data_IF_102290089938
#
_entry.id   IF_102290089938
#
_cell.length_a   1.000
_cell.length_b   1.000
_cell.length_c   1.000
_cell.angle_alpha   90.00
_cell.angle_beta   90.00
_cell.angle_gamma   90.00
#
_symmetry.space_group_name_H-M   'P 1'
#
loop_
_entity.id
_entity.type
_entity.pdbx_description
1 polymer ?
#
# COMPACT_ATOMS: atom_id res chain seq x y z
N UNK A 1 21.43 -48.48 6.07
CA UNK A 1 23.19 -47.95 6.78
C UNK A 1 22.66 -46.89 7.40
N UNK A 2 22.46 -46.89 8.72
CA UNK A 2 23.08 -47.53 9.95
C UNK A 2 24.03 -47.22 10.02
N UNK A 3 24.32 -46.29 11.18
CA UNK A 3 25.74 -45.93 11.99
C UNK A 3 25.18 -45.21 13.10
N UNK A 4 25.34 -45.22 14.39
CA UNK A 4 26.13 -45.73 15.62
C UNK A 4 27.40 -44.43 15.68
N UNK A 5 27.74 -44.03 16.81
CA UNK A 5 27.68 -43.93 18.05
C UNK A 5 28.11 -42.70 19.08
N UNK A 6 28.11 -42.54 19.90
CA UNK A 6 29.32 -42.37 21.07
C UNK A 6 29.06 -40.66 21.21
N UNK A 7 27.85 -39.97 22.38
CA UNK A 7 28.78 -40.22 24.08
C UNK A 7 30.15 -39.34 23.93
N UNK A 8 29.54 -37.84 24.73
CA UNK A 8 30.25 -37.16 25.44
C UNK A 8 29.79 -36.67 27.03
N UNK A 9 29.94 -37.63 27.95
CA UNK A 9 29.52 -37.07 29.33
C UNK A 9 30.98 -36.17 29.49
N UNK A 10 30.03 -34.86 29.96
CA UNK A 10 31.12 -34.29 31.53
C UNK A 10 29.96 -33.81 32.05
N UNK A 11 30.40 -34.37 33.38
CA UNK A 11 29.55 -33.79 34.38
C UNK A 11 30.17 -32.56 34.62
N UNK A 12 29.31 -31.43 35.17
CA UNK A 12 29.58 -30.65 36.12
C UNK A 12 28.75 -30.33 37.53
N UNK A 13 29.23 -31.08 38.28
CA UNK A 13 28.29 -30.76 39.78
C UNK A 13 29.19 -29.25 40.50
N UNK A 14 28.63 -28.59 40.69
CA UNK A 14 28.57 -27.65 41.73
C UNK A 14 27.53 -26.57 41.63
N UNK A 15 26.95 -26.50 42.88
CA UNK A 15 26.32 -25.36 43.88
C UNK A 15 26.00 -24.33 43.47
N UNK A 16 24.83 -23.80 43.85
CA UNK A 16 24.35 -22.77 44.27
C UNK A 16 22.85 -22.96 44.58
N UNK A 17 22.54 -22.65 45.83
CA UNK A 17 21.45 -23.56 46.81
C UNK A 17 21.19 -21.82 46.56
N UNK A 18 19.79 -21.10 45.84
CA UNK A 18 19.66 -20.21 45.56
C UNK A 18 17.96 -20.19 46.48
N UNK A 19 18.03 -19.40 47.24
CA UNK A 19 16.65 -19.04 48.54
C UNK A 19 15.38 -19.27 47.82
N UNK A 20 14.54 -20.25 48.17
CA UNK A 20 13.03 -19.87 47.65
C UNK A 20 12.47 -18.53 48.20
N UNK A 21 12.55 -17.90 48.22
CA UNK A 21 12.18 -16.38 48.09
C UNK A 21 10.74 -16.14 47.52
N UNK A 22 9.65 -16.14 48.65
CA UNK A 22 7.82 -16.30 48.36
C UNK A 22 7.58 -15.58 46.58
N UNK A 23 7.56 -16.52 45.79
CA UNK A 23 6.30 -16.22 44.75
C UNK A 23 5.28 -15.14 44.91
N UNK A 24 4.48 -15.05 45.86
CA UNK A 24 3.54 -14.58 46.02
C UNK A 24 3.11 -13.23 46.40
N UNK A 25 4.51 -12.29 46.04
CA UNK A 25 4.48 -10.60 46.14
C UNK A 25 4.22 -10.06 45.19
N UNK A 26 4.79 -11.06 44.19
CA UNK A 26 5.36 -10.27 42.51
C UNK A 26 3.86 -10.49 42.07
N UNK A 27 2.89 -11.20 42.06
CA UNK A 27 1.97 -11.19 41.22
C UNK A 27 0.65 -9.73 41.25
N UNK A 28 0.57 -9.39 42.71
CA UNK A 28 0.45 -8.06 42.50
C UNK A 28 0.49 -6.40 42.06
N UNK A 29 1.80 -6.51 41.77
CA UNK A 29 2.31 -5.52 41.29
C UNK A 29 2.23 -5.68 39.62
N UNK A 30 1.90 -6.60 39.37
CA UNK A 30 1.58 -7.00 37.65
C UNK A 30 -0.17 -6.69 37.20
N UNK A 31 -0.76 -6.58 38.11
CA UNK A 31 -2.16 -6.54 37.81
C UNK A 31 -2.66 -5.04 38.12
N UNK A 32 -1.51 -4.13 38.54
CA UNK A 32 -1.98 -2.90 38.74
C UNK A 32 -1.60 -2.02 37.27
N UNK A 33 -0.44 -2.60 36.72
CA UNK A 33 -0.05 -2.33 35.28
C UNK A 33 -1.09 -2.36 34.24
N UNK A 34 -1.71 -3.39 34.21
CA UNK A 34 -2.84 -3.80 32.90
C UNK A 34 -3.57 -2.68 32.53
N UNK A 35 -4.35 -1.81 33.64
CA UNK A 35 -4.97 -0.68 33.17
C UNK A 35 -4.47 0.34 32.35
N UNK A 36 -3.15 0.73 32.52
CA UNK A 36 -2.51 1.48 31.92
C UNK A 36 -2.32 1.06 30.31
N UNK A 37 -1.87 -0.02 29.95
CA UNK A 37 -1.76 -0.41 28.35
C UNK A 37 -2.86 -0.71 28.23
N UNK A 38 -4.45 -0.59 28.19
CA UNK A 38 -5.54 -0.68 27.47
C UNK A 38 -6.05 0.81 27.07
N UNK A 39 -5.23 1.82 28.02
CA UNK A 39 -6.05 3.10 27.92
C UNK A 39 -4.79 3.76 26.64
N UNK A 40 -3.63 3.11 27.01
CA UNK A 40 -3.31 3.77 25.88
C UNK A 40 -3.26 3.09 24.57
N UNK A 41 -3.96 2.32 24.35
CA UNK A 41 -4.28 1.33 22.87
C UNK A 41 -5.52 2.27 22.32
N UNK A 42 -6.33 2.21 23.56
CA UNK A 42 -7.56 3.13 23.19
C UNK A 42 -7.23 4.50 22.53
N UNK A 43 -6.35 5.19 23.14
CA UNK A 43 -6.25 6.90 22.61
C UNK A 43 -5.36 6.89 21.45
N UNK A 44 -4.09 5.76 21.18
CA UNK A 44 -4.35 5.69 20.12
C UNK A 44 -4.65 5.20 18.56
N UNK A 45 -5.63 4.50 19.36
CA UNK A 45 -7.00 4.16 18.15
C UNK A 45 -7.49 5.18 17.54
N UNK A 46 -7.94 6.18 18.40
CA UNK A 46 -8.95 7.59 18.59
C UNK A 46 -8.29 8.50 17.55
N UNK A 47 -6.44 8.58 18.07
CA UNK A 47 -5.62 9.45 17.02
C UNK A 47 -5.65 8.97 15.87
N UNK A 48 -4.98 7.35 15.77
CA UNK A 48 -5.05 7.13 13.86
C UNK A 48 -6.53 7.31 13.21
N UNK A 49 -7.55 7.40 13.99
CA UNK A 49 -8.77 7.62 13.14
C UNK A 49 -8.80 8.67 12.76
N UNK A 50 -8.90 9.67 13.58
CA UNK A 50 -8.98 10.96 14.00
C UNK A 50 -7.68 11.41 12.47
N UNK A 51 -6.68 11.09 12.02
CA UNK A 51 -5.75 11.09 10.84
C UNK A 51 -5.98 10.63 10.30
N UNK A 52 -7.00 9.29 9.53
CA UNK A 52 -7.39 8.90 8.82
C UNK A 52 -8.10 10.18 8.22
N UNK A 53 -9.17 10.28 8.88
CA UNK A 53 -10.30 11.03 8.37
C UNK A 53 -9.41 13.05 8.46
N UNK A 54 -8.70 12.99 8.65
CA UNK A 54 -7.40 14.93 9.07
C UNK A 54 -7.44 14.89 7.33
N UNK A 55 -6.48 13.13 7.04
CA UNK A 55 -5.96 13.13 5.93
C UNK A 55 -6.60 12.89 4.56
N UNK A 56 -7.88 13.05 4.56
CA UNK A 56 -9.37 12.08 3.96
C UNK A 56 -9.16 11.00 3.25
N UNK A 57 -9.14 10.16 4.11
CA UNK A 57 -8.22 8.17 2.58
C UNK A 57 -9.37 7.76 3.07
N UNK A 58 -10.78 8.06 3.42
CA UNK A 58 -12.05 7.61 2.97
C UNK A 58 -12.15 7.71 1.50
N UNK A 59 -11.85 8.80 0.77
CA UNK A 59 -11.86 9.28 -0.57
C UNK A 59 -10.80 8.48 -1.48
N UNK A 60 -10.00 7.30 -0.49
CA UNK A 60 -9.22 6.33 -1.85
C UNK A 60 -10.00 5.36 -2.15
N UNK A 61 -10.78 5.07 -1.52
CA UNK A 61 -11.47 3.74 -2.24
C UNK A 61 -12.13 3.96 -3.55
N UNK A 62 -12.99 5.24 -3.56
CA UNK A 62 -13.03 5.80 -5.15
C UNK A 62 -11.97 5.34 -5.92
N UNK A 63 -10.89 6.02 -5.34
CA UNK A 63 -9.54 6.11 -5.83
C UNK A 63 -9.53 4.75 -6.95
N UNK A 64 -9.20 3.72 -6.04
CA UNK A 64 -8.92 2.22 -6.01
C UNK A 64 -10.14 1.88 -7.38
N UNK A 65 -11.06 2.06 -6.83
CA UNK A 65 -12.35 1.30 -7.49
C UNK A 65 -11.86 1.89 -9.53
N UNK A 66 -11.61 3.39 -9.09
CA UNK A 66 -11.62 3.98 -10.52
C UNK A 66 -9.81 3.18 -11.02
N UNK A 67 -9.05 3.08 -10.54
CA UNK A 67 -7.61 2.27 -10.84
C UNK A 67 -8.40 1.18 -11.52
N UNK A 68 -8.66 0.22 -10.48
CA UNK A 68 -9.48 -1.20 -10.99
C UNK A 68 -9.98 -1.08 -12.01
N UNK A 69 -10.60 0.12 -12.62
CA UNK A 69 -11.37 0.21 -13.73
C UNK A 69 -10.76 -0.01 -14.85
N UNK A 70 -9.73 1.34 -14.80
CA UNK A 70 -8.96 1.43 -15.88
C UNK A 70 -7.57 0.08 -16.19
N UNK A 71 -7.94 -0.86 -15.16
CA UNK A 71 -7.11 -1.78 -15.61
C UNK A 71 -8.04 -3.47 -16.61
N UNK A 72 -9.29 -2.83 -17.07
CA UNK A 72 -10.02 -3.30 -17.22
C UNK A 72 -9.85 -3.62 -18.98
N UNK A 73 -9.08 -3.02 -20.16
CA UNK A 73 -8.70 -3.02 -20.98
C UNK A 73 -7.64 -3.97 -21.03
N UNK A 74 -6.35 -3.45 -20.56
CA UNK A 74 -5.22 -4.29 -20.21
C UNK A 74 -5.61 -5.39 -19.89
N UNK A 75 -6.33 -6.08 -19.27
CA UNK A 75 -7.01 -6.95 -18.78
C UNK A 75 -7.57 -8.01 -19.82
N UNK A 76 -8.16 -7.75 -20.42
CA UNK A 76 -8.86 -8.18 -21.82
C UNK A 76 -8.00 -8.59 -22.62
N UNK A 77 -6.69 -7.25 -23.23
CA UNK A 77 -6.21 -7.63 -24.51
C UNK A 77 -5.18 -8.74 -23.67
N UNK A 78 -4.75 -8.63 -22.64
CA UNK A 78 -3.81 -9.63 -21.79
C UNK A 78 -4.35 -11.36 -21.98
N UNK A 79 -6.22 -11.21 -22.05
CA UNK A 79 -6.55 -12.77 -22.13
C UNK A 79 -6.77 -12.63 -23.55
N UNK A 80 -6.66 -12.11 -24.71
CA UNK A 80 -6.62 -12.95 -26.01
C UNK A 80 -5.32 -12.88 -26.14
N UNK A 81 -4.04 -12.11 -25.86
CA UNK A 81 -2.66 -12.58 -26.17
C UNK A 81 -2.50 -14.05 -25.39
N UNK A 82 -2.81 -14.50 -24.20
CA UNK A 82 -2.46 -15.07 -23.26
C UNK A 82 -3.39 -16.89 -23.84
N UNK A 83 -4.40 -16.58 -24.47
CA UNK A 83 -5.25 -17.70 -24.93
C UNK A 83 -5.51 -17.71 -26.51
N UNK A 84 -4.25 -17.17 -27.21
CA UNK A 84 -4.22 -16.67 -28.42
C UNK A 84 -5.10 -16.35 -29.69
N UNK A 85 -6.30 -15.25 -28.95
CA UNK A 85 -7.56 -15.47 -29.82
C UNK A 85 -7.24 -14.60 -30.52
N UNK A 86 -6.97 -15.01 -31.75
CA UNK A 86 -7.14 -14.33 -33.04
C UNK A 86 -8.38 -13.52 -33.64
N UNK A 87 -8.69 -12.20 -33.49
CA UNK A 87 -10.11 -11.65 -34.01
C UNK A 87 -9.84 -11.37 -35.27
N UNK A 88 -11.16 -12.09 -36.24
CA UNK A 88 -11.24 -11.48 -37.42
C UNK A 88 -11.86 -10.16 -37.50
N UNK A 89 -11.77 -9.57 -38.57
CA UNK A 89 -12.49 -7.79 -38.73
C UNK A 89 -13.50 -7.93 -38.27
N UNK A 90 -14.73 -8.53 -38.67
CA UNK A 90 -15.88 -8.72 -37.34
C UNK A 90 -16.14 -8.62 -36.05
N UNK A 91 -15.40 -9.71 -35.37
CA UNK A 91 -14.55 -9.86 -34.20
C UNK A 91 -14.23 -8.75 -33.71
N UNK A 92 -13.12 -7.76 -34.68
CA UNK A 92 -12.33 -6.67 -34.03
C UNK A 92 -13.63 -5.78 -33.66
N UNK A 93 -14.53 -5.30 -34.99
CA UNK A 93 -15.51 -4.59 -34.91
C UNK A 93 -16.71 -4.52 -33.62
N UNK A 94 -16.76 -5.69 -33.54
CA UNK A 94 -18.27 -6.38 -32.54
C UNK A 94 -16.89 -6.23 -31.11
N UNK A 95 -16.00 -6.26 -30.49
CA UNK A 95 -15.44 -5.81 -29.65
C UNK A 95 -15.08 -4.72 -29.41
N UNK A 96 -14.65 -3.43 -30.11
CA UNK A 96 -14.85 -2.34 -30.42
C UNK A 96 -16.31 -1.68 -29.65
N UNK A 97 -17.38 -2.23 -30.27
CA UNK A 97 -18.57 -1.89 -29.87
C UNK A 97 -19.23 -2.55 -28.19
N UNK A 98 -18.55 -3.36 -27.76
CA UNK A 98 -18.71 -4.02 -26.94
C UNK A 98 -18.02 -3.40 -25.78
N UNK A 99 -16.75 -2.98 -26.21
CA UNK A 99 -15.50 -2.63 -24.75
C UNK A 99 -16.61 -1.19 -24.01
N UNK A 100 -17.38 -0.42 -24.39
CA UNK A 100 -17.98 0.42 -23.63
C UNK A 100 -18.49 -0.52 -22.78
N UNK A 101 -19.64 -1.51 -22.96
CA UNK A 101 -20.01 -1.85 -21.90
C UNK A 101 -19.57 -2.82 -21.16
N UNK A 102 -18.84 -3.59 -21.60
CA UNK A 102 -17.34 -4.01 -20.70
C UNK A 102 -17.02 -3.25 -19.84
N UNK A 103 -16.52 -1.81 -19.64
CA UNK A 103 -15.88 -0.88 -19.15
C UNK A 103 -16.83 -0.37 -17.97
N UNK A 104 -17.98 -0.08 -18.57
CA UNK A 104 -19.17 0.24 -17.36
C UNK A 104 -19.57 -0.48 -16.76
N UNK A 105 -19.43 -2.20 -17.04
CA UNK A 105 -19.66 -3.08 -15.94
C UNK A 105 -18.89 -3.71 -15.32
N UNK A 106 -17.34 -3.80 -15.41
CA UNK A 106 -16.06 -3.57 -14.66
C UNK A 106 -16.51 -2.15 -13.51
N UNK A 107 -16.26 -1.11 -13.48
CA UNK A 107 -16.39 0.20 -13.09
C UNK A 107 -17.92 0.07 -12.32
N UNK A 108 -18.90 -0.73 -12.51
CA UNK A 108 -19.93 -1.14 -11.98
C UNK A 108 -19.60 -1.56 -10.51
N UNK A 109 -18.88 -3.45 -11.11
CA UNK A 109 -18.59 -3.98 -9.63
C UNK A 109 -17.10 -3.73 -9.31
N UNK A 110 -16.29 -3.27 -9.67
CA UNK A 110 -15.20 -2.24 -8.98
C UNK A 110 -16.08 -1.11 -7.84
N UNK A 111 -16.99 -0.18 -8.34
CA UNK A 111 -17.76 0.68 -7.40
C UNK A 111 -18.74 -0.05 -6.42
N UNK A 112 -19.17 -0.79 -6.64
CA UNK A 112 -20.31 -1.92 -5.99
C UNK A 112 -19.28 -2.18 -4.47
N UNK A 113 -18.09 -3.29 -4.86
CA UNK A 113 -17.42 -3.71 -4.32
C UNK A 113 -16.47 -2.73 -3.17
N UNK A 114 -15.87 -2.05 -3.64
CA UNK A 114 -14.91 -0.67 -2.42
C UNK A 114 -16.20 -0.25 -1.97
N UNK A 115 -17.36 0.44 -2.45
CA UNK A 115 -18.36 0.89 -1.89
C UNK A 115 -19.36 0.06 -0.66
N UNK A 116 -19.13 -1.20 -0.68
CA UNK A 116 -19.54 -1.85 0.41
C UNK A 116 -19.45 -1.82 2.17
N UNK A 117 -20.18 -1.70 2.75
CA UNK A 117 -20.16 -2.06 4.11
C UNK A 117 -18.96 -2.97 4.58
N UNK A 118 -18.81 -3.46 4.02
CA UNK A 118 -17.78 -4.68 5.01
C UNK A 118 -16.14 -4.01 4.21
N UNK A 119 -16.09 -3.64 3.47
CA UNK A 119 -14.71 -3.17 2.72
C UNK A 119 -14.64 -1.82 3.17
N UNK A 120 -15.65 -1.07 3.53
CA UNK A 120 -15.53 0.50 3.91
C UNK A 120 -14.68 -0.28 5.19
N UNK A 121 -15.43 -0.99 6.42
CA UNK A 121 -15.03 -1.36 7.49
C UNK A 121 -13.54 -1.96 7.66
N UNK A 122 -13.56 -3.17 6.94
CA UNK A 122 -11.84 -3.70 6.74
C UNK A 122 -10.90 -2.18 6.20
N UNK A 123 -10.83 -1.60 5.43
CA UNK A 123 -10.14 -0.19 5.24
C UNK A 123 -10.12 0.50 6.20
N UNK A 124 -10.94 1.05 6.99
CA UNK A 124 -10.73 1.76 7.87
C UNK A 124 -9.81 0.82 8.99
N UNK A 125 -10.04 -0.38 9.71
CA UNK A 125 -9.48 -1.35 10.36
C UNK A 125 -8.33 -0.89 10.31
N UNK A 126 -7.81 -1.33 8.47
CA UNK A 126 -6.48 -1.75 8.61
C UNK A 126 -5.45 -0.12 8.12
N UNK A 127 -6.28 0.61 7.84
CA UNK A 127 -5.62 2.56 8.42
C UNK A 127 -5.57 2.31 9.77
N UNK A 128 -6.58 2.26 10.41
CA UNK A 128 -5.99 2.08 11.79
C UNK A 128 -4.92 1.39 12.80
N UNK A 129 -5.04 0.09 12.29
CA UNK A 129 -4.26 -0.92 12.61
C UNK A 129 -2.24 -0.77 12.01
N UNK A 130 -2.36 0.29 10.67
CA UNK A 130 -1.13 0.67 10.34
C UNK A 130 -0.22 2.09 11.28
N UNK A 131 -1.86 2.94 11.24
CA UNK A 131 -0.89 4.37 12.47
C UNK A 131 -0.53 4.01 13.26
N UNK A 132 -1.43 2.50 13.97
CA UNK A 132 -1.42 1.98 15.64
C UNK A 132 -0.27 1.50 15.37
N UNK A 133 0.12 0.56 14.76
CA UNK A 133 1.23 -0.20 14.81
C UNK A 133 2.78 0.76 14.44
N UNK A 134 3.10 1.84 13.99
CA UNK A 134 3.93 2.66 13.74
C UNK A 134 4.47 4.06 14.92
N UNK A 135 3.15 4.72 15.13
CA UNK A 135 3.30 5.95 16.13
C UNK A 135 2.41 5.84 16.81
N UNK A 136 2.49 6.05 18.34
CA UNK A 136 2.15 6.62 19.86
C UNK A 136 1.02 7.41 19.45
N UNK A 137 0.30 7.45 20.74
CA UNK A 137 -0.56 7.98 20.86
C UNK A 137 -0.61 9.49 21.01
N UNK A 138 0.79 9.79 21.95
CA UNK A 138 1.49 11.03 21.65
C UNK A 138 1.97 11.99 20.58
N UNK A 139 2.56 10.77 19.79
CA UNK A 139 2.82 11.35 18.06
C UNK A 139 1.66 11.44 17.40
N UNK A 140 0.65 10.42 17.38
CA UNK A 140 -0.33 10.68 16.69
C UNK A 140 -1.10 11.81 17.05
N UNK A 141 -1.20 12.71 18.30
CA UNK A 141 -1.52 13.89 18.61
C UNK A 141 -0.89 14.89 18.04
N UNK A 142 0.12 15.27 17.62
CA UNK A 142 1.06 16.42 17.46
C UNK A 142 0.73 15.67 15.81
N UNK A 143 0.93 15.35 15.07
CA UNK A 143 0.61 14.82 13.88
C UNK A 143 -0.60 15.04 13.38
N UNK A 144 -1.98 15.37 14.14
CA UNK A 144 -2.95 16.04 14.11
C UNK A 144 -2.88 17.32 13.98
N UNK A 145 -2.58 17.70 15.56
CA UNK A 145 -2.63 18.99 15.25
C UNK A 145 -1.86 19.91 14.17
N UNK A 146 -0.57 19.39 13.96
CA UNK A 146 -0.13 19.92 12.30
C UNK A 146 -0.64 19.72 11.26
N UNK A 147 -1.66 18.51 10.90
CA UNK A 147 -2.26 18.66 9.80
C UNK A 147 -3.31 19.06 9.74
N UNK A 148 -4.11 19.79 11.18
CA UNK A 148 -4.97 20.46 11.26
C UNK A 148 -4.92 21.80 11.53
N UNK A 149 -3.41 22.37 11.43
CA UNK A 149 -2.90 24.05 11.10
C UNK A 149 -3.09 24.46 10.12
N UNK A 150 -3.16 25.96 9.88
CA UNK A 150 -3.37 26.43 8.47
C UNK A 150 -2.18 26.22 7.73
N UNK A 151 -0.88 26.14 8.32
CA UNK A 151 0.42 25.71 7.25
C UNK A 151 0.25 23.75 6.91
N UNK A 152 -0.65 23.00 7.83
CA UNK A 152 -0.61 21.71 7.50
C UNK A 152 -1.63 21.29 6.02
N UNK A 153 -2.73 22.52 6.41
CA UNK A 153 -3.85 22.03 5.20
C UNK A 153 -2.99 22.95 4.00
N UNK A 154 -2.37 23.87 4.04
CA UNK A 154 -1.66 24.33 2.93
C UNK A 154 -0.58 23.55 2.39
N UNK A 155 -0.07 22.83 3.16
CA UNK A 155 0.58 22.03 2.61
C UNK A 155 -0.38 20.51 1.92
N UNK A 156 -0.80 19.92 2.43
CA UNK A 156 -1.79 18.93 2.13
C UNK A 156 -2.91 19.26 0.40
N UNK A 157 -2.78 20.83 0.55
CA UNK A 157 -3.50 21.32 -0.60
C UNK A 157 -2.20 21.45 -2.15
N UNK A 158 -1.22 21.93 -1.53
CA UNK A 158 -0.23 22.09 -2.63
C UNK A 158 0.93 21.37 -2.81
N UNK A 159 1.31 20.22 -1.69
CA UNK A 159 1.91 19.04 -2.01
C UNK A 159 1.94 18.32 -3.61
N UNK A 160 0.69 18.21 -4.28
CA UNK A 160 0.89 17.46 -5.47
C UNK A 160 0.99 18.66 -6.42
N UNK A 161 1.14 19.74 -6.79
CA UNK A 161 1.10 20.73 -7.53
C UNK A 161 2.48 20.99 -7.27
N UNK A 162 3.26 21.51 -6.15
CA UNK A 162 4.92 21.14 -6.06
C UNK A 162 4.99 20.14 -6.72
N UNK A 163 5.13 18.51 -6.12
CA UNK A 163 5.39 17.52 -7.01
C UNK A 163 5.84 17.23 -8.27
N UNK A 164 4.48 18.43 -9.06
CA UNK A 164 4.04 17.99 -10.51
C UNK A 164 5.00 19.18 -11.34
N UNK A 165 5.12 20.12 -10.54
CA UNK A 165 6.24 20.94 -10.95
C UNK A 165 7.72 20.80 -10.97
N UNK A 166 8.23 20.25 -9.86
CA UNK A 166 9.53 19.14 -9.71
C UNK A 166 9.80 18.28 -10.88
N UNK A 167 8.59 17.31 -11.01
CA UNK A 167 8.53 16.36 -11.84
C UNK A 167 8.50 16.92 -13.70
N UNK A 168 7.82 18.05 -13.83
CA UNK A 168 7.63 18.77 -14.96
C UNK A 168 9.13 19.73 -15.68
N UNK A 169 9.99 20.34 -14.42
CA UNK A 169 10.85 21.04 -14.81
C UNK A 169 12.07 19.68 -14.76
N UNK A 170 11.84 18.35 -14.22
CA UNK A 170 12.73 17.30 -14.52
C UNK A 170 12.64 16.71 -16.13
N UNK A 171 11.23 16.45 -16.63
CA UNK A 171 11.01 16.75 -17.40
C UNK A 171 11.65 17.15 -19.01
N UNK A 172 11.01 18.45 -18.67
CA UNK A 172 11.72 19.52 -19.71
C UNK A 172 13.50 19.59 -19.93
N UNK A 173 14.06 19.33 -18.86
CA UNK A 173 15.74 19.21 -18.68
C UNK A 173 15.81 17.91 -19.61
N UNK A 174 15.07 16.18 -19.03
CA UNK A 174 15.30 15.32 -19.70
C UNK A 174 14.97 15.51 -21.35
N UNK A 175 14.17 15.91 -21.32
CA UNK A 175 13.46 16.10 -23.08
C UNK A 175 14.54 16.57 -24.04
N UNK A 176 14.92 18.14 -23.74
CA UNK A 176 16.48 18.66 -23.92
C UNK A 176 17.82 17.66 -23.90
N UNK A 177 18.17 16.63 -23.36
CA UNK A 177 19.00 16.05 -23.41
C UNK A 177 18.77 14.41 -24.26
N UNK A 178 17.72 14.04 -24.42
CA UNK A 178 16.98 13.03 -24.62
C UNK A 178 16.80 12.45 -25.94
N UNK A 179 15.44 13.81 -26.51
CA UNK A 179 15.18 14.38 -27.61
C UNK A 179 15.77 13.35 -28.65
N UNK A 180 17.08 14.34 -29.21
CA UNK A 180 18.33 14.31 -29.85
C UNK A 180 18.64 12.53 -29.56
N UNK A 181 18.69 12.10 -28.85
CA UNK A 181 19.39 11.16 -28.85
C UNK A 181 18.07 10.04 -29.62
N UNK A 182 17.05 10.03 -29.10
CA UNK A 182 15.99 9.27 -29.60
C UNK A 182 15.26 9.42 -31.32
N UNK A 183 15.73 10.62 -31.66
CA UNK A 183 15.48 11.15 -33.12
C UNK A 183 16.91 10.19 -33.58
N UNK A 184 18.05 10.22 -33.29
CA UNK A 184 19.05 9.12 -33.77
C UNK A 184 18.58 7.97 -34.16
N UNK A 185 18.51 7.80 -32.87
CA UNK A 185 17.89 5.88 -32.80
C UNK A 185 16.94 5.62 -33.37
N UNK A 186 15.77 6.14 -33.83
CA UNK A 186 14.69 6.46 -34.66
C UNK A 186 15.87 6.40 -36.26
N UNK A 187 15.87 7.44 -36.47
CA UNK A 187 16.75 8.04 -37.91
C UNK A 187 17.74 6.15 -38.10
N UNK A 188 18.54 6.01 -37.34
CA UNK A 188 19.52 4.49 -37.25
C UNK A 188 18.30 3.45 -37.82
N UNK A 189 17.51 2.81 -36.85
CA UNK A 189 16.62 2.44 -37.13
C UNK A 189 15.62 2.12 -38.31
N UNK A 190 15.15 3.50 -38.58
CA UNK A 190 14.62 3.43 -39.89
C UNK A 190 15.50 3.41 -41.54
N UNK A 191 16.53 3.44 -41.21
CA UNK A 191 17.76 2.91 -42.16
C UNK A 191 18.10 2.00 -42.39
N UNK A 192 17.81 0.80 -41.72
CA UNK A 192 18.02 -0.35 -41.71
C UNK A 192 16.34 -1.20 -42.05
N UNK A 193 15.57 0.09 -42.03
CA UNK A 193 14.25 -0.61 -42.53
C UNK A 193 14.30 -0.52 -44.43
N UNK A 194 14.65 0.79 -44.74
CA UNK A 194 14.53 1.29 -45.84
C UNK A 194 15.57 0.65 -46.66
N UNK A 195 16.72 -0.10 -46.24
CA UNK A 195 17.76 -0.58 -47.37
C UNK A 195 17.16 -2.16 -47.70
N UNK A 196 16.27 -2.33 -47.80
CA UNK A 196 15.37 -3.13 -48.36
C UNK A 196 14.72 -3.36 -49.50
#
# INVERSE_FOLDING_TARGET
MSHCRSDIVHQIKGFAMFASRPLKAGLLAALLAMPLLAHADAAQEAGAKELAATLNLSNMLPDLAQRTSASAVPLLQEYFVKNKVQLNEAQQKKVQAGLKGYGENIHKLATDYFGSAAVKAQFEQTVVKSFSAQFSADELKQINAFYKSAAGQKLMKQQPQIINSIAGETLKTAEKTLLPKMQAAAETYGKTIAKK
#
